data_IF_868972255978
#
_entry.id   IF_868972255978
#
_cell.length_a   1.000
_cell.length_b   1.000
_cell.length_c   1.000
_cell.angle_alpha   90.00
_cell.angle_beta   90.00
_cell.angle_gamma   90.00
#
_symmetry.space_group_name_H-M   'P 1'
#
loop_
_entity.id
_entity.type
_entity.pdbx_description
1 polymer ?
#
# COMPACT_ATOMS: atom_id res chain seq x y z
N UNK A 1 -66.75 -12.48 -13.14
CA UNK A 1 -65.86 -11.14 -13.28
C UNK A 1 -64.50 -11.34 -12.50
N UNK A 2 -63.04 -11.31 -13.14
CA UNK A 2 -62.03 -11.45 -12.92
C UNK A 2 -61.37 -10.32 -13.27
N UNK A 3 -61.07 -9.40 -11.85
CA UNK A 3 -60.33 -8.20 -12.19
C UNK A 3 -59.30 -8.18 -10.57
N UNK A 4 -57.90 -8.40 -11.09
CA UNK A 4 -56.89 -7.68 -11.03
C UNK A 4 -56.08 -7.95 -11.77
N UNK A 5 -55.64 -7.04 -12.34
CA UNK A 5 -54.41 -6.97 -13.59
C UNK A 5 -53.20 -6.92 -12.38
N UNK A 6 -52.14 -8.25 -12.16
CA UNK A 6 -51.03 -7.85 -11.49
C UNK A 6 -49.95 -7.09 -12.32
N UNK A 7 -50.01 -5.71 -12.19
CA UNK A 7 -49.47 -5.11 -13.61
C UNK A 7 -47.57 -5.18 -12.45
N UNK A 8 -46.77 -5.77 -13.97
CA UNK A 8 -45.38 -5.42 -13.85
C UNK A 8 -44.76 -4.77 -12.06
N UNK A 9 -44.20 -5.16 -11.74
CA UNK A 9 -42.49 -4.74 -10.93
C UNK A 9 -41.33 -5.80 -10.77
N UNK A 10 -41.17 -6.61 -11.48
CA UNK A 10 -39.68 -6.97 -11.50
C UNK A 10 -38.78 -5.62 -11.85
N UNK A 11 -38.98 -5.33 -10.03
CA UNK A 11 -37.94 -4.54 -10.22
C UNK A 11 -36.84 -5.09 -8.45
N UNK A 12 -35.86 -5.55 -9.28
CA UNK A 12 -34.32 -5.38 -8.43
C UNK A 12 -34.47 -5.65 -7.27
N UNK A 13 -34.29 -7.05 -6.83
CA UNK A 13 -33.44 -7.69 -5.45
C UNK A 13 -31.83 -7.06 -5.69
N UNK A 14 -31.63 -5.91 -6.22
CA UNK A 14 -30.59 -5.59 -6.53
C UNK A 14 -29.65 -4.12 -5.62
N UNK A 15 -30.50 -4.40 -4.96
CA UNK A 15 -29.89 -2.76 -3.79
C UNK A 15 -29.71 -3.17 -2.50
N UNK A 16 -29.43 -4.57 -2.04
CA UNK A 16 -29.18 -4.67 -0.62
C UNK A 16 -28.01 -5.76 -0.25
N UNK A 17 -27.31 -5.65 -1.11
CA UNK A 17 -26.21 -6.16 -1.17
C UNK A 17 -24.82 -5.40 -1.36
N UNK A 18 -25.04 -4.50 -1.89
CA UNK A 18 -24.20 -3.64 -2.54
C UNK A 18 -23.90 -2.17 -1.50
N UNK A 19 -23.65 -2.27 -0.63
CA UNK A 19 -23.60 -1.68 1.33
C UNK A 19 -22.88 -2.34 2.50
N UNK A 20 -22.75 -3.48 2.22
CA UNK A 20 -21.49 -3.76 2.54
C UNK A 20 -20.22 -3.57 2.91
N UNK A 21 -19.75 -2.38 3.10
CA UNK A 21 -18.05 -2.54 3.75
C UNK A 21 -16.91 -2.32 2.97
N UNK A 22 -16.94 -0.89 2.18
CA UNK A 22 -15.74 -0.29 1.66
C UNK A 22 -15.01 -0.23 2.87
N UNK A 23 -14.50 -1.05 3.54
CA UNK A 23 -13.55 -0.89 4.41
C UNK A 23 -12.43 -1.29 3.32
N UNK A 24 -11.75 0.13 3.14
CA UNK A 24 -10.34 -0.46 2.15
C UNK A 24 -9.71 -1.47 3.08
N UNK A 25 -9.82 -2.71 2.82
CA UNK A 25 -8.74 -4.08 2.32
C UNK A 25 -7.55 -3.26 2.10
N UNK A 26 -6.77 -2.78 2.67
CA UNK A 26 -5.30 -2.69 1.99
C UNK A 26 -4.65 -3.94 2.59
N UNK A 27 -5.13 -4.91 1.01
CA UNK A 27 -4.41 -6.25 0.99
C UNK A 27 -2.83 -6.00 0.57
N UNK A 28 -2.41 -6.01 1.82
CA UNK A 28 -0.75 -6.20 1.80
C UNK A 28 -0.49 -7.08 1.76
N UNK A 29 -0.01 -6.85 -0.07
CA UNK A 29 0.84 -7.89 -0.95
C UNK A 29 2.53 -7.85 -0.71
N UNK A 30 2.98 -8.79 0.32
CA UNK A 30 4.15 -9.10 1.04
C UNK A 30 5.21 -8.97 -0.14
N UNK A 31 4.76 -9.33 -0.76
CA UNK A 31 5.91 -9.57 -2.33
C UNK A 31 6.19 -8.52 -3.00
N UNK A 32 4.71 -7.71 -3.11
CA UNK A 32 5.17 -6.33 -3.81
C UNK A 32 5.57 -5.28 -2.35
N UNK A 33 5.87 -4.99 -1.94
CA UNK A 33 6.19 -4.22 -0.60
C UNK A 33 7.90 -4.87 -0.46
N UNK A 34 8.11 -5.88 -0.57
CA UNK A 34 9.49 -6.48 -0.63
C UNK A 34 10.12 -5.67 -1.82
N UNK A 35 9.53 -5.85 -3.31
CA UNK A 35 10.63 -5.07 -4.09
C UNK A 35 10.21 -3.94 -3.86
N UNK A 36 9.56 -2.87 -3.53
CA UNK A 36 9.56 -1.78 -3.40
C UNK A 36 10.77 -1.47 -2.10
N UNK A 37 10.77 -2.18 -0.95
CA UNK A 37 11.25 -1.97 -0.39
C UNK A 37 13.44 -2.32 -0.90
N UNK A 38 13.12 -3.37 -1.50
CA UNK A 38 14.84 -3.24 -2.17
C UNK A 38 14.57 -2.15 -3.20
N UNK A 39 14.12 -1.57 -3.77
CA UNK A 39 14.29 -0.34 -4.44
C UNK A 39 14.57 0.92 -4.07
N UNK A 40 13.84 1.09 -2.71
CA UNK A 40 14.64 1.99 -1.38
C UNK A 40 15.66 1.84 -0.64
N UNK A 41 16.20 0.55 -0.56
CA UNK A 41 17.40 0.34 -0.32
C UNK A 41 18.68 0.70 -1.26
N UNK A 42 18.74 0.23 -2.50
CA UNK A 42 18.88 0.44 -3.74
C UNK A 42 19.30 1.98 -4.28
N UNK A 43 18.14 2.96 -4.02
CA UNK A 43 18.06 4.19 -4.34
C UNK A 43 19.23 5.07 -3.49
N UNK A 44 19.55 6.19 -4.45
CA UNK A 44 20.93 7.13 -4.44
C UNK A 44 20.27 7.77 -3.05
N UNK A 45 19.18 7.67 -2.52
CA UNK A 45 18.90 8.78 -1.65
C UNK A 45 19.58 8.56 -0.57
N UNK A 46 19.86 10.06 0.31
CA UNK A 46 20.67 9.84 1.66
C UNK A 46 19.93 9.05 2.18
N UNK A 47 20.08 8.43 3.11
CA UNK A 47 20.15 7.22 4.23
C UNK A 47 19.44 8.15 5.48
N UNK A 48 20.05 8.85 5.71
CA UNK A 48 19.26 10.24 7.28
C UNK A 48 17.88 10.59 6.73
N UNK A 49 17.83 11.55 5.23
CA UNK A 49 16.48 11.51 4.53
C UNK A 49 15.56 10.36 4.48
N UNK A 50 15.69 8.92 4.31
CA UNK A 50 14.58 7.92 4.37
C UNK A 50 14.77 7.68 5.36
N UNK A 51 15.39 7.61 6.52
CA UNK A 51 14.86 7.05 7.49
C UNK A 51 13.94 8.19 8.49
N UNK A 52 14.29 9.09 8.18
CA UNK A 52 13.04 10.57 8.75
C UNK A 52 11.90 10.01 8.07
N UNK A 53 11.55 9.92 6.55
CA UNK A 53 10.28 9.83 6.23
C UNK A 53 9.93 8.22 6.68
N UNK A 54 10.40 7.17 6.58
CA UNK A 54 9.97 5.85 7.84
C UNK A 54 9.94 6.15 8.57
N UNK A 55 9.95 7.15 9.76
CA UNK A 55 10.18 7.18 11.02
C UNK A 55 10.80 6.30 11.87
N UNK A 56 12.46 5.80 11.60
CA UNK A 56 12.86 4.58 11.64
C UNK A 56 14.19 5.36 12.03
N UNK A 57 15.27 4.80 13.14
CA UNK A 57 16.69 4.74 13.12
C UNK A 57 17.71 4.60 12.12
N UNK A 58 18.59 5.92 11.77
CA UNK A 58 19.12 5.81 10.48
C UNK A 58 20.04 4.41 10.58
N UNK A 59 20.80 3.98 11.64
CA UNK A 59 21.14 2.83 11.72
C UNK A 59 20.75 1.63 11.80
N UNK A 60 19.31 1.26 12.03
CA UNK A 60 18.16 0.36 11.67
C UNK A 60 17.97 0.63 9.65
N UNK A 61 18.00 1.70 9.49
CA UNK A 61 18.19 1.26 8.15
C UNK A 61 19.30 1.16 7.12
N UNK A 62 21.03 1.43 7.91
CA UNK A 62 21.74 1.03 7.23
C UNK A 62 21.91 0.03 7.46
N UNK A 63 21.22 -1.05 8.48
CA UNK A 63 21.50 -2.64 8.88
C UNK A 63 20.38 -3.59 7.89
N UNK A 64 19.45 -2.70 7.31
CA UNK A 64 18.96 -3.24 6.01
C UNK A 64 20.10 -3.07 4.53
N UNK A 65 19.85 -1.75 4.83
CA UNK A 65 20.95 -1.17 3.30
C UNK A 65 22.29 -1.79 3.17
N UNK A 66 22.93 -2.18 4.30
CA UNK A 66 24.39 -2.69 4.12
C UNK A 66 24.23 -4.43 4.24
N UNK A 67 23.16 -5.05 4.14
CA UNK A 67 22.69 -6.35 4.24
C UNK A 67 22.98 -6.85 5.53
N UNK A 68 23.52 -6.71 6.80
CA UNK A 68 23.47 -7.00 7.76
C UNK A 68 22.14 -7.58 8.64
N UNK A 69 21.06 -6.92 8.23
CA UNK A 69 19.35 -7.45 8.20
C UNK A 69 18.78 -7.68 6.83
N UNK A 70 17.91 -8.75 6.89
CA UNK A 70 17.58 -9.29 5.51
C UNK A 70 16.12 -9.01 5.61
N UNK A 71 15.68 -8.00 4.67
CA UNK A 71 14.58 -7.29 4.42
C UNK A 71 13.52 -8.56 4.23
N UNK A 72 13.91 -9.61 4.16
CA UNK A 72 12.60 -10.90 3.70
C UNK A 72 12.36 -11.62 4.80
N UNK A 73 12.98 -11.05 5.90
CA UNK A 73 12.81 -11.38 7.21
C UNK A 73 12.11 -10.55 8.34
N UNK A 74 11.74 -9.18 7.26
CA UNK A 74 11.30 -7.94 8.00
C UNK A 74 9.78 -7.85 8.38
N UNK A 75 9.54 -7.78 9.85
CA UNK A 75 7.90 -7.66 10.00
C UNK A 75 7.52 -6.90 9.08
N UNK A 76 6.28 -7.00 9.03
CA UNK A 76 4.81 -6.12 8.54
C UNK A 76 5.07 -4.47 8.53
N UNK A 77 5.22 -4.56 10.00
CA UNK A 77 5.65 -3.04 10.13
C UNK A 77 6.42 -2.41 9.84
N UNK A 78 7.61 -3.21 8.93
CA UNK A 78 9.00 -2.51 9.08
C UNK A 78 8.91 -2.34 7.57
N UNK A 79 8.09 -2.88 7.05
CA UNK A 79 7.69 -3.24 5.27
C UNK A 79 7.06 -2.26 5.09
N UNK A 80 5.41 -1.56 5.77
CA UNK A 80 4.61 -0.53 6.39
C UNK A 80 5.82 1.02 5.85
N UNK A 81 7.44 0.64 6.68
CA UNK A 81 7.66 2.06 6.74
C UNK A 81 8.37 2.53 5.34
N UNK A 82 8.86 1.24 4.80
CA UNK A 82 9.75 1.28 3.35
C UNK A 82 8.42 1.15 2.22
N UNK A 83 7.22 0.99 2.16
CA UNK A 83 6.51 2.00 1.11
C UNK A 83 6.18 3.28 1.40
N UNK A 84 6.32 3.82 2.61
CA UNK A 84 6.07 5.54 2.98
C UNK A 84 7.43 5.83 2.24
N UNK A 85 8.74 5.63 2.11
CA UNK A 85 9.75 5.84 1.90
C UNK A 85 9.48 5.60 -0.15
N UNK A 86 9.01 4.83 -0.69
CA UNK A 86 8.99 4.41 -1.61
C UNK A 86 7.95 5.17 -2.61
N UNK A 87 7.12 5.59 -1.73
CA UNK A 87 5.78 6.87 -2.31
C UNK A 87 6.77 7.93 -2.30
N UNK A 88 7.30 8.37 -1.32
CA UNK A 88 8.08 9.45 -1.07
C UNK A 88 8.80 9.78 -2.36
N UNK A 89 9.76 8.30 -2.66
CA UNK A 89 10.35 8.55 -4.10
C UNK A 89 10.01 8.72 -5.36
N UNK A 90 9.03 8.51 -5.90
CA UNK A 90 7.88 8.20 -6.80
C UNK A 90 7.94 9.95 -6.53
N UNK A 91 7.43 10.89 -5.95
CA UNK A 91 6.79 11.89 -5.65
C UNK A 91 8.07 12.89 -6.04
N UNK A 92 8.70 12.60 -5.53
CA UNK A 92 10.15 13.10 -6.02
C UNK A 92 10.72 13.07 -7.19
N UNK A 93 10.78 11.91 -7.93
CA UNK A 93 11.13 11.58 -9.22
C UNK A 93 10.12 12.54 -10.40
N UNK A 94 8.62 12.35 -10.18
CA UNK A 94 7.91 13.24 -10.69
C UNK A 94 8.30 14.54 -10.97
N UNK A 95 8.04 15.63 -9.50
CA UNK A 95 9.06 16.44 -9.68
C UNK A 95 10.54 17.43 -10.19
N UNK A 96 11.20 16.07 -10.47
CA UNK A 96 12.15 16.21 -11.39
C UNK A 96 12.50 16.25 -12.70
N UNK A 97 10.99 16.14 -12.92
CA UNK A 97 10.79 15.93 -15.13
C UNK A 97 9.99 16.59 -15.10
N UNK A 98 9.40 17.97 -14.26
CA UNK A 98 8.93 18.90 -14.63
C UNK A 98 9.70 20.30 -14.85
#
# INVERSE_FOLDING_TARGET
>A
MFNLLFTKKLRSKRSLEVREESKCKMVFDREKMLAHANEVLMSSLKGTELAKIMNMNVNQFYDYRNGSKKIEKARLETLIKFEKAYVYMLDKQKRTID
#
